data_IF_218536548878
#
_entry.id   IF_218536548878
#
_cell.length_a   1.000
_cell.length_b   1.000
_cell.length_c   1.000
_cell.angle_alpha   90.00
_cell.angle_beta   90.00
_cell.angle_gamma   90.00
#
_symmetry.space_group_name_H-M   'P 1'
#
loop_
_entity.id
_entity.type
_entity.pdbx_description
1 polymer ?
#
# COMPACT_ATOMS: atom_id res chain seq x y z
N UNK A 1 -23.99 -12.35 1.13
CA UNK A 1 -24.28 -10.69 0.95
C UNK A 1 -24.21 -9.51 0.48
N UNK A 2 -23.86 -9.46 1.97
CA UNK A 2 -23.44 -8.09 2.51
C UNK A 2 -22.10 -7.87 2.47
N UNK A 3 -21.26 -8.61 2.08
CA UNK A 3 -20.05 -8.66 2.00
C UNK A 3 -19.87 -7.51 0.65
N UNK A 4 -20.28 -8.25 -0.41
CA UNK A 4 -20.50 -7.59 -2.00
C UNK A 4 -20.94 -6.37 -2.09
N UNK A 5 -22.04 -5.96 -0.96
CA UNK A 5 -22.71 -4.87 -0.97
C UNK A 5 -21.74 -3.72 -0.27
N UNK A 6 -21.22 -4.43 0.89
CA UNK A 6 -19.99 -2.96 1.14
C UNK A 6 -18.98 -2.92 0.24
N UNK A 7 -18.44 -3.87 -0.47
CA UNK A 7 -17.24 -3.67 -1.57
C UNK A 7 -18.29 -2.68 -2.55
N UNK A 8 -19.10 -3.30 -3.03
CA UNK A 8 -19.76 -1.89 -3.97
C UNK A 8 -20.22 -0.67 -3.57
N UNK A 9 -20.75 -0.45 -2.26
CA UNK A 9 -21.07 0.42 -1.70
C UNK A 9 -19.45 1.39 -1.52
N UNK A 10 -18.75 0.90 -0.84
CA UNK A 10 -17.33 1.33 -1.16
C UNK A 10 -16.74 1.83 -2.17
N UNK A 11 -17.37 1.29 -3.11
CA UNK A 11 -16.21 1.76 -4.73
C UNK A 11 -17.21 2.95 -5.38
N UNK A 12 -18.12 2.55 -5.07
CA UNK A 12 -19.23 3.08 -5.89
C UNK A 12 -19.28 4.73 -5.13
N UNK A 13 -18.94 4.88 -3.72
CA UNK A 13 -18.81 6.44 -3.02
C UNK A 13 -17.45 6.59 -3.21
N UNK A 14 -16.15 5.86 -3.04
CA UNK A 14 -15.34 6.25 -3.82
C UNK A 14 -14.37 6.26 -4.83
N UNK A 15 -15.18 5.52 -5.96
CA UNK A 15 -14.56 5.65 -7.23
C UNK A 15 -15.06 6.20 -8.26
N UNK A 16 -16.71 6.09 -8.24
CA UNK A 16 -17.54 6.66 -9.00
C UNK A 16 -17.81 8.29 -9.23
N UNK A 17 -17.00 8.99 -8.16
CA UNK A 17 -17.36 10.53 -8.27
C UNK A 17 -16.00 11.14 -9.26
N UNK A 18 -15.09 10.19 -8.87
CA UNK A 18 -14.06 10.51 -9.89
C UNK A 18 -14.03 10.20 -11.51
N UNK A 19 -15.02 9.07 -11.77
CA UNK A 19 -15.43 9.30 -13.25
C UNK A 19 -16.38 10.02 -13.51
N UNK A 20 -16.93 11.37 -12.54
CA UNK A 20 -17.90 12.09 -13.21
C UNK A 20 -16.93 13.33 -13.39
N UNK A 21 -16.59 14.10 -14.83
CA UNK A 21 -16.11 15.21 -14.83
C UNK A 21 -15.76 16.17 -13.76
N UNK A 22 -17.00 16.33 -13.33
CA UNK A 22 -17.27 17.77 -12.76
C UNK A 22 -17.40 17.64 -11.04
N UNK A 23 -16.63 16.36 -11.03
CA UNK A 23 -16.37 15.89 -9.69
C UNK A 23 -14.82 16.52 -9.25
N UNK A 24 -14.00 16.76 -10.59
CA UNK A 24 -12.72 16.28 -10.55
C UNK A 24 -12.70 18.47 -9.88
N UNK A 25 -13.49 19.06 -10.60
CA UNK A 25 -13.37 20.63 -10.88
C UNK A 25 -13.43 21.20 -8.75
N UNK A 26 -14.05 20.47 -8.21
CA UNK A 26 -14.08 20.57 -6.49
C UNK A 26 -13.19 20.37 -5.89
N UNK A 27 -11.85 19.65 -6.29
CA UNK A 27 -10.45 19.66 -5.35
C UNK A 27 -9.91 20.21 -6.81
N UNK A 28 -8.91 20.92 -6.64
CA UNK A 28 -7.84 21.90 -7.93
C UNK A 28 -7.34 21.43 -7.23
N UNK A 29 -6.64 20.83 -6.31
CA UNK A 29 -5.25 19.70 -6.28
C UNK A 29 -5.24 18.80 -6.63
N UNK A 30 -4.92 18.71 -8.60
CA UNK A 30 -4.46 17.47 -9.10
C UNK A 30 -3.80 16.38 -8.00
N UNK A 31 -2.65 16.67 -7.78
CA UNK A 31 -2.16 15.69 -6.66
C UNK A 31 -2.28 16.07 -5.13
N UNK A 32 -2.76 15.66 -4.19
CA UNK A 32 -2.92 16.08 -2.69
C UNK A 32 -1.81 16.12 -2.28
N UNK A 33 -0.45 15.75 -2.30
CA UNK A 33 1.06 15.40 -1.92
C UNK A 33 1.97 14.83 -2.92
N UNK A 34 2.78 15.31 -2.56
CA UNK A 34 4.29 14.92 -3.61
C UNK A 34 4.49 13.61 -3.02
N UNK A 35 4.05 12.70 -1.55
CA UNK A 35 3.82 11.63 -1.15
C UNK A 35 3.90 10.37 -2.31
N UNK A 36 2.53 11.06 -3.29
CA UNK A 36 2.17 9.97 -3.84
C UNK A 36 2.96 9.91 -5.44
N UNK A 37 3.36 11.28 -5.49
CA UNK A 37 4.01 11.28 -7.09
C UNK A 37 5.48 10.39 -7.53
N UNK A 38 5.80 9.70 -6.79
CA UNK A 38 7.00 8.62 -6.84
C UNK A 38 6.23 7.25 -7.47
N UNK A 39 5.22 7.12 -6.33
CA UNK A 39 4.39 6.04 -6.88
C UNK A 39 3.86 5.65 -7.73
N UNK A 40 3.18 7.07 -8.38
CA UNK A 40 2.48 6.82 -9.36
C UNK A 40 3.44 6.67 -10.78
N UNK A 41 4.53 7.18 -11.09
CA UNK A 41 5.71 7.29 -11.59
C UNK A 41 6.43 5.60 -11.90
N UNK A 42 6.45 5.02 -10.44
CA UNK A 42 6.65 3.96 -10.44
C UNK A 42 5.98 2.68 -11.20
N UNK A 43 5.18 3.18 -10.90
CA UNK A 43 3.80 1.94 -11.29
C UNK A 43 3.79 2.41 -13.00
N UNK A 44 3.76 3.19 -13.32
CA UNK A 44 3.91 3.57 -15.06
C UNK A 44 5.49 2.90 -15.75
N UNK A 45 6.29 2.95 -14.79
CA UNK A 45 7.84 2.75 -15.18
C UNK A 45 7.88 1.01 -15.27
N UNK A 46 7.43 0.40 -13.95
CA UNK A 46 7.07 -1.28 -14.13
C UNK A 46 6.43 -1.61 -14.97
N UNK A 47 5.74 -1.09 -16.10
CA UNK A 47 4.40 -1.26 -16.67
C UNK A 47 4.99 -1.21 -18.85
N UNK A 48 5.62 0.28 -18.27
CA UNK A 48 5.85 1.15 -19.82
C UNK A 48 7.33 0.53 -19.90
N UNK A 49 8.05 0.59 -19.03
CA UNK A 49 9.91 0.58 -19.24
C UNK A 49 10.16 -1.07 -18.35
N UNK A 50 9.92 -1.64 -17.85
CA UNK A 50 10.34 -2.90 -17.27
C UNK A 50 11.23 -2.25 -16.30
N UNK A 51 11.16 -1.69 -15.26
CA UNK A 51 12.52 -0.75 -14.32
C UNK A 51 11.69 -0.46 -13.46
N UNK A 52 12.41 -0.02 -12.47
CA UNK A 52 12.18 1.07 -11.29
C UNK A 52 12.80 2.08 -11.30
N UNK A 53 14.07 2.55 -12.48
CA UNK A 53 13.98 3.69 -12.86
C UNK A 53 13.33 5.05 -13.37
N UNK A 54 13.07 5.84 -12.76
CA UNK A 54 11.77 6.90 -13.08
C UNK A 54 13.10 8.35 -13.97
N UNK A 55 13.90 7.74 -14.80
CA UNK A 55 14.61 8.92 -15.30
C UNK A 55 14.12 9.41 -16.46
N UNK A 56 13.17 8.77 -17.14
CA UNK A 56 12.03 9.24 -18.56
C UNK A 56 11.52 9.86 -17.75
N UNK A 57 10.66 10.29 -16.48
CA UNK A 57 9.84 11.33 -15.81
C UNK A 57 10.31 11.74 -15.23
N UNK A 58 11.77 11.85 -14.77
CA UNK A 58 12.26 12.84 -13.43
C UNK A 58 11.97 14.51 -13.98
N UNK A 59 12.42 14.95 -15.25
CA UNK A 59 11.86 16.34 -15.62
C UNK A 59 10.49 16.72 -15.65
N UNK A 60 9.32 15.82 -15.70
CA UNK A 60 8.66 16.05 -15.74
C UNK A 60 7.57 16.10 -14.27
N UNK A 61 8.23 15.61 -13.33
CA UNK A 61 8.08 15.36 -12.12
C UNK A 61 8.58 16.43 -11.61
N UNK A 62 10.15 17.45 -11.48
CA UNK A 62 10.87 18.11 -11.03
C UNK A 62 10.01 19.23 -11.41
N UNK A 63 9.44 19.23 -12.46
CA UNK A 63 9.38 20.34 -13.25
C UNK A 63 7.80 20.69 -12.50
N UNK A 64 6.84 20.34 -12.18
CA UNK A 64 5.62 20.33 -11.24
C UNK A 64 5.93 20.41 -9.81
N UNK A 65 6.95 19.14 -9.65
CA UNK A 65 7.04 19.43 -7.72
C UNK A 65 8.64 19.48 -7.62
N UNK A 66 9.52 20.65 -7.62
CA UNK A 66 10.40 21.00 -7.61
C UNK A 66 11.20 20.55 -6.53
N UNK A 67 12.56 20.19 -6.21
CA UNK A 67 12.89 20.40 -4.66
C UNK A 67 12.71 21.86 -4.23
N UNK A 68 11.95 22.17 -2.60
CA UNK A 68 11.76 23.14 -1.96
C UNK A 68 12.71 24.18 -2.00
N UNK A 69 14.17 23.96 -1.74
CA UNK A 69 15.53 24.69 -1.47
C UNK A 69 16.29 24.91 -2.70
N UNK A 70 15.69 24.11 -4.22
CA UNK A 70 16.00 24.63 -5.51
C UNK A 70 14.73 24.40 -6.72
N UNK A 71 13.65 25.71 -6.52
CA UNK A 71 12.75 25.88 -7.25
C UNK A 71 12.99 26.17 -8.95
N UNK A 72 14.56 27.15 -9.12
CA UNK A 72 15.20 27.43 -9.91
C UNK A 72 16.26 26.65 -11.09
N UNK A 73 15.93 25.54 -10.20
CA UNK A 73 17.06 24.55 -10.89
C UNK A 73 18.60 24.72 -10.77
N UNK A 74 19.10 25.56 -10.27
CA UNK A 74 20.43 26.26 -9.85
C UNK A 74 21.27 25.02 -8.85
N UNK A 75 20.95 24.35 -8.38
CA UNK A 75 21.43 23.71 -6.91
C UNK A 75 21.62 22.15 -7.43
N UNK A 76 21.01 21.90 -8.55
CA UNK A 76 21.03 20.16 -9.62
C UNK A 76 20.51 19.65 -7.86
N UNK A 77 19.93 20.07 -6.91
CA UNK A 77 19.24 18.97 -6.01
C UNK A 77 17.84 18.01 -6.29
N UNK A 78 18.05 17.00 -6.03
CA UNK A 78 17.05 16.04 -6.41
C UNK A 78 15.52 16.25 -5.07
N UNK A 79 14.71 16.04 -5.88
CA UNK A 79 13.61 16.31 -4.99
C UNK A 79 13.61 14.62 -4.00
N UNK A 80 13.06 15.63 -2.69
CA UNK A 80 13.22 14.71 -1.65
C UNK A 80 12.27 13.09 -1.68
N UNK A 81 11.28 12.93 -2.82
CA UNK A 81 10.70 11.68 -3.25
C UNK A 81 11.05 10.91 -3.75
N UNK A 82 12.82 11.38 -4.21
CA UNK A 82 13.54 10.11 -5.08
C UNK A 82 14.69 10.76 -4.58
N UNK A 83 15.60 9.42 -5.20
CA UNK A 83 17.25 9.42 -4.88
C UNK A 83 17.82 9.05 -5.80
N UNK A 84 18.60 9.50 -6.13
CA UNK A 84 19.91 9.60 -7.27
C UNK A 84 21.10 8.65 -7.03
N UNK A 85 20.51 7.55 -7.67
CA UNK A 85 21.66 6.55 -7.07
C UNK A 85 22.34 5.68 -8.75
N UNK A 86 23.70 5.90 -8.52
CA UNK A 86 24.82 5.63 -9.44
C UNK A 86 24.00 6.09 -11.07
N UNK A 87 23.91 7.61 -11.02
CA UNK A 87 23.12 8.54 -12.10
C UNK A 87 21.73 8.49 -12.45
N UNK A 88 20.87 6.75 -11.54
CA UNK A 88 19.60 7.01 -12.11
C UNK A 88 18.70 7.66 -10.92
N UNK A 89 17.50 7.62 -11.12
CA UNK A 89 16.65 8.72 -10.29
C UNK A 89 15.99 7.32 -10.25
N UNK A 90 15.42 6.77 -8.52
CA UNK A 90 14.41 5.99 -8.03
C UNK A 90 13.94 6.61 -7.16
N UNK A 91 12.86 5.77 -6.52
CA UNK A 91 11.53 6.31 -5.50
C UNK A 91 12.43 6.58 -4.11
N UNK A 92 12.09 7.73 -3.36
CA UNK A 92 12.80 7.67 -2.12
C UNK A 92 12.21 6.35 -1.49
N UNK A 93 10.81 6.50 -1.50
CA UNK A 93 9.59 5.66 -1.13
C UNK A 93 9.68 4.50 -1.57
N UNK A 94 8.82 3.08 -0.13
CA UNK A 94 8.63 2.10 -0.71
C UNK A 94 7.71 1.54 -1.71
N UNK A 95 7.62 0.93 -2.70
CA UNK A 95 7.11 0.60 -3.80
C UNK A 95 6.03 -0.57 -3.93
N UNK A 96 5.47 -1.05 -2.71
CA UNK A 96 4.59 -1.92 -2.79
C UNK A 96 3.28 -1.04 -3.07
N UNK A 97 3.11 0.02 -2.65
CA UNK A 97 1.91 0.62 -2.94
C UNK A 97 1.43 1.03 -4.72
N UNK A 98 3.02 1.29 -5.73
CA UNK A 98 3.34 0.89 -6.53
C UNK A 98 2.47 -0.08 -7.32
N UNK A 99 3.14 -1.32 -7.07
CA UNK A 99 3.13 -2.78 -6.85
C UNK A 99 1.36 -3.13 -7.42
N UNK A 100 0.59 -2.72 -6.23
CA UNK A 100 -0.78 -3.29 -6.06
C UNK A 100 -1.21 -2.24 -7.27
N UNK A 101 -1.40 -0.94 -7.19
CA UNK A 101 -1.62 0.18 -8.24
C UNK A 101 -1.55 -0.47 -9.64
N UNK A 102 -0.44 -1.80 -9.85
CA UNK A 102 -0.01 -2.24 -11.55
C UNK A 102 -1.80 -2.13 -12.48
N UNK A 103 -2.66 -3.52 -11.19
CA UNK A 103 -3.81 -2.95 -12.30
C UNK A 103 -4.92 -2.42 -12.64
N UNK A 104 -4.53 -0.83 -11.98
CA UNK A 104 -5.52 0.20 -12.34
C UNK A 104 -5.13 0.72 -13.44
N UNK A 105 -3.56 0.70 -13.55
CA UNK A 105 -3.07 1.62 -14.58
C UNK A 105 -2.73 1.01 -15.88
N UNK A 106 -2.30 -0.59 -15.72
CA UNK A 106 -2.42 -1.29 -16.62
C UNK A 106 -3.47 -1.31 -18.12
N UNK A 107 -4.23 -1.76 -17.91
CA UNK A 107 -5.85 -0.89 -18.67
C UNK A 107 -5.91 0.18 -19.54
N UNK A 108 -5.73 1.18 -18.96
CA UNK A 108 -5.62 2.40 -19.99
C UNK A 108 -4.21 2.82 -20.39
N UNK A 109 -3.05 2.25 -19.66
CA UNK A 109 -2.07 2.27 -20.58
C UNK A 109 -1.82 1.35 -21.62
N UNK A 110 -2.27 0.25 -21.05
CA UNK A 110 -2.30 -0.71 -22.89
C UNK A 110 -3.11 0.02 -24.02
N UNK A 111 -3.99 0.33 -23.86
CA UNK A 111 -5.17 1.64 -24.61
C UNK A 111 -4.29 2.98 -24.65
N UNK A 112 -2.94 3.18 -24.72
CA UNK A 112 -1.92 4.23 -24.71
C UNK A 112 -2.95 5.80 -24.42
N UNK A 113 -3.15 5.42 -23.07
CA UNK A 113 -3.58 6.79 -22.13
C UNK A 113 -2.44 7.88 -22.38
N UNK A 114 -2.47 8.86 -23.01
CA UNK A 114 -1.49 10.10 -22.80
C UNK A 114 -1.21 10.13 -21.01
N UNK A 115 0.13 10.20 -21.08
CA UNK A 115 0.94 10.55 -19.60
C UNK A 115 0.95 12.26 -19.58
N UNK A 116 -0.53 12.64 -19.26
CA UNK A 116 -0.41 13.71 -18.42
C UNK A 116 -0.99 13.94 -17.17
N UNK A 117 -0.81 15.10 -16.44
CA UNK A 117 -0.92 15.48 -14.81
C UNK A 117 -2.18 14.90 -14.81
N UNK A 118 -3.15 15.61 -15.37
CA UNK A 118 -4.85 14.65 -15.26
C UNK A 118 -5.67 13.57 -15.35
N UNK A 119 -4.86 12.75 -16.26
CA UNK A 119 -4.95 11.71 -16.36
C UNK A 119 -4.37 10.71 -15.12
N UNK A 120 -2.64 10.99 -15.01
CA UNK A 120 -2.27 10.65 -14.55
C UNK A 120 -2.83 10.86 -12.60
N UNK A 121 -3.34 11.79 -12.30
CA UNK A 121 -3.78 11.99 -11.27
C UNK A 121 -5.35 11.41 -10.89
N UNK A 122 -5.94 10.98 -11.86
CA UNK A 122 -7.59 10.62 -12.21
C UNK A 122 -6.60 8.71 -11.68
N UNK A 123 -5.70 8.06 -12.66
CA UNK A 123 -5.25 6.88 -11.84
C UNK A 123 -4.94 6.97 -10.33
N UNK A 124 -4.18 7.36 -10.08
CA UNK A 124 -4.07 7.91 -8.62
C UNK A 124 -5.46 7.79 -7.59
N UNK A 125 -6.33 9.12 -8.12
CA UNK A 125 -7.52 8.42 -7.27
C UNK A 125 -8.45 7.69 -7.30
N UNK A 126 -8.47 6.73 -8.55
CA UNK A 126 -9.32 5.19 -8.79
C UNK A 126 -8.35 4.33 -7.91
N UNK A 127 -6.38 4.31 -7.90
CA UNK A 127 -5.72 3.43 -7.38
C UNK A 127 -6.30 3.85 -5.61
N UNK A 128 -5.86 4.65 -4.82
CA UNK A 128 -6.59 5.17 -3.51
C UNK A 128 -8.23 4.40 -3.31
N UNK A 129 -8.81 4.71 -4.41
CA UNK A 129 -10.44 4.62 -3.81
C UNK A 129 -10.20 3.21 -3.89
N UNK A 130 -9.62 1.56 -5.10
CA UNK A 130 -9.65 0.58 -4.92
C UNK A 130 -9.05 -0.33 -3.29
N UNK A 131 -7.81 0.64 -3.64
CA UNK A 131 -7.10 -0.27 -2.07
C UNK A 131 -7.76 -0.04 -0.86
N UNK A 132 -8.62 1.38 -0.99
CA UNK A 132 -9.59 1.63 0.58
C UNK A 132 -10.68 0.59 0.18
N UNK A 133 -11.43 0.66 -1.12
CA UNK A 133 -12.75 -0.28 -0.93
C UNK A 133 -12.25 -2.12 -0.48
N UNK A 134 -11.09 -2.54 -1.09
CA UNK A 134 -10.64 -3.58 -0.39
C UNK A 134 -10.56 -3.87 1.16
N UNK A 135 -9.57 -2.67 1.20
CA UNK A 135 -9.64 -2.18 2.95
C UNK A 135 -11.15 -2.52 3.72
N UNK A 136 -11.86 -1.98 3.54
CA UNK A 136 -13.55 -2.23 3.87
C UNK A 136 -13.99 -3.27 4.01
N UNK A 137 -13.72 -4.01 3.01
CA UNK A 137 -14.38 -5.40 2.39
C UNK A 137 -13.46 -6.02 3.60
N UNK A 138 -12.28 -6.49 3.54
CA UNK A 138 -11.29 -7.07 4.16
C UNK A 138 -11.66 -6.49 5.84
N UNK A 139 -11.65 -5.66 6.02
CA UNK A 139 -11.94 -5.20 7.66
C UNK A 139 -13.65 -5.94 8.15
N UNK A 140 -14.25 -5.68 7.22
CA UNK A 140 -15.67 -6.09 7.32
C UNK A 140 -15.47 -7.78 7.70
N UNK A 141 -14.71 -8.09 6.96
CA UNK A 141 -14.90 -10.05 7.05
C UNK A 141 -13.78 -10.36 8.19
N UNK A 142 -13.03 -9.28 8.46
CA UNK A 142 -11.93 -9.16 9.92
C UNK A 142 -13.14 -9.50 11.02
N UNK A 143 -13.62 -8.51 11.19
CA UNK A 143 -14.94 -8.53 12.25
C UNK A 143 -15.76 -9.41 12.18
N UNK A 144 -16.73 -10.05 11.23
CA UNK A 144 -17.23 -10.72 10.75
C UNK A 144 -17.22 -12.14 11.55
N UNK A 145 -15.97 -12.90 10.48
CA UNK A 145 -15.40 -14.12 10.05
C UNK A 145 -14.12 -14.09 11.43
N UNK A 146 -13.34 -12.96 11.69
CA UNK A 146 -12.33 -13.22 13.21
C UNK A 146 -12.94 -13.13 14.49
N UNK A 147 -13.81 -12.20 14.30
CA UNK A 147 -14.21 -11.61 15.92
C UNK A 147 -15.29 -12.21 16.03
N UNK A 148 -16.37 -12.81 14.67
CA UNK A 148 -17.51 -13.07 14.96
C UNK A 148 -18.45 -12.21 15.63
N UNK A 149 -18.54 -11.03 15.25
CA UNK A 149 -19.38 -9.66 15.48
C UNK A 149 -20.65 -10.52 14.64
N UNK A 150 -21.67 -9.85 14.78
CA UNK A 150 -23.09 -10.05 14.34
C UNK A 150 -22.56 -8.83 12.82
N UNK A 151 -23.26 -9.23 12.12
CA UNK A 151 -23.64 -8.81 10.58
C UNK A 151 -23.86 -6.87 10.74
N UNK A 152 -24.48 -6.60 11.92
CA UNK A 152 -25.06 -5.17 11.93
C UNK A 152 -24.01 -4.20 12.74
N UNK A 153 -23.16 -4.71 13.59
CA UNK A 153 -21.75 -4.40 14.21
C UNK A 153 -20.48 -4.38 13.25
N UNK A 154 -20.58 -5.44 12.79
CA UNK A 154 -19.70 -5.65 11.74
C UNK A 154 -19.98 -4.43 10.68
N UNK A 155 -20.60 -4.20 9.87
CA UNK A 155 -21.31 -3.10 8.91
C UNK A 155 -20.82 -1.50 9.35
N UNK A 156 -21.54 -1.35 10.94
CA UNK A 156 -21.68 -0.04 11.48
C UNK A 156 -20.19 0.27 11.52
N UNK A 157 -19.10 -0.82 11.96
CA UNK A 157 -17.76 -0.35 12.50
C UNK A 157 -17.00 0.08 11.18
N UNK A 158 -17.84 -1.18 10.43
CA UNK A 158 -16.87 -1.15 8.86
C UNK A 158 -17.48 0.50 8.61
N UNK A 159 -18.29 0.83 8.39
CA UNK A 159 -18.80 2.15 8.12
C UNK A 159 -18.05 3.26 8.50
N UNK A 160 -18.03 3.39 10.02
CA UNK A 160 -17.14 4.32 10.56
C UNK A 160 -15.47 4.11 10.39
N UNK A 161 -14.99 2.84 10.30
CA UNK A 161 -13.40 3.08 9.60
C UNK A 161 -13.42 3.10 8.55
N UNK A 162 -14.65 3.65 7.02
CA UNK A 162 -14.58 3.94 5.97
C UNK A 162 -14.70 5.23 6.06
N UNK A 163 -15.93 5.80 6.35
CA UNK A 163 -16.32 7.14 6.14
C UNK A 163 -15.94 7.91 7.43
N UNK A 164 -16.10 7.87 8.61
CA UNK A 164 -16.16 8.54 9.65
C UNK A 164 -14.25 8.47 10.13
N UNK A 165 -12.91 8.68 9.00
CA UNK A 165 -11.97 8.40 9.67
C UNK A 165 -11.22 9.42 8.23
N UNK A 166 -9.72 9.62 8.26
CA UNK A 166 -9.04 9.98 7.37
C UNK A 166 -8.97 9.00 6.13
N UNK A 167 -9.44 7.83 6.25
CA UNK A 167 -10.01 7.68 5.11
C UNK A 167 -10.55 7.67 3.89
N UNK A 168 -11.50 8.15 4.35
CA UNK A 168 -12.73 8.83 3.24
C UNK A 168 -11.62 10.35 2.71
N UNK A 169 -11.54 10.96 3.86
CA UNK A 169 -11.26 12.45 3.69
C UNK A 169 -9.40 12.15 2.33
N UNK A 170 -9.15 11.00 2.69
CA UNK A 170 -7.49 11.25 2.09
C UNK A 170 -7.02 9.97 1.51
N UNK A 171 -7.10 8.74 2.27
CA UNK A 171 -6.49 7.77 1.61
C UNK A 171 -7.27 6.88 0.78
N UNK A 172 -8.53 7.54 0.48
CA UNK A 172 -9.23 6.87 -0.99
C UNK A 172 -9.18 7.68 -1.97
N UNK A 173 -8.46 9.46 -1.47
CA UNK A 173 -8.31 9.96 -2.47
C UNK A 173 -6.82 9.84 -3.41
N UNK A 174 -6.07 9.19 -2.44
CA UNK A 174 -4.65 8.87 -3.46
C UNK A 174 -3.72 7.62 -3.26
N UNK A 175 -2.96 7.42 -3.83
CA UNK A 175 -2.09 6.54 -4.10
C UNK A 175 -1.49 6.60 -2.55
N UNK A 176 -2.25 7.10 -1.26
CA UNK A 176 -1.08 7.26 0.28
C UNK A 176 -0.49 5.60 0.66
N UNK A 177 1.20 5.48 1.09
CA UNK A 177 1.21 4.70 1.65
C UNK A 177 0.74 3.69 2.79
N UNK A 178 -0.12 4.65 3.28
CA UNK A 178 -0.81 4.68 4.67
C UNK A 178 -1.75 3.84 4.36
N UNK A 179 -2.82 3.52 2.96
CA UNK A 179 -4.07 3.34 2.61
C UNK A 179 -3.58 1.37 2.29
N UNK A 180 -2.31 1.50 1.84
CA UNK A 180 -1.94 -0.02 1.42
C UNK A 180 -1.38 -0.70 2.69
N UNK A 181 -0.90 0.02 3.72
CA UNK A 181 -0.40 -0.50 5.28
C UNK A 181 -1.63 -1.07 5.76
N UNK A 182 -2.58 -0.16 5.55
CA UNK A 182 -4.24 -0.39 6.36
C UNK A 182 -4.56 -1.42 5.84
N UNK A 183 -4.99 -1.78 4.20
CA UNK A 183 -5.18 -3.23 3.61
C UNK A 183 -4.13 -4.31 4.11
N UNK A 184 -3.11 -4.18 3.74
CA UNK A 184 -2.20 -5.53 4.14
C UNK A 184 -2.30 -5.90 5.63
N UNK A 185 -1.71 -4.91 6.55
CA UNK A 185 -2.30 -5.32 7.77
C UNK A 185 -3.64 -5.93 8.20
N UNK A 186 -5.00 -5.38 8.03
CA UNK A 186 -6.05 -5.97 7.64
C UNK A 186 -6.06 -7.25 7.26
N UNK A 187 -5.48 -7.72 6.38
CA UNK A 187 -5.34 -9.25 5.32
C UNK A 187 -4.11 -9.57 6.52
N UNK A 188 -3.31 -9.33 6.99
CA UNK A 188 -2.44 -9.74 7.76
C UNK A 188 -3.20 -10.60 9.54
N UNK A 189 -3.88 -9.43 10.33
CA UNK A 189 -4.97 -9.96 11.13
C UNK A 189 -6.23 -11.11 10.65
N UNK A 190 -7.17 -10.88 9.88
CA UNK A 190 -7.75 -11.58 9.16
C UNK A 190 -7.11 -13.21 9.16
N UNK A 191 -6.02 -13.19 8.15
CA UNK A 191 -5.73 -14.64 7.69
C UNK A 191 -5.19 -15.22 9.57
N UNK A 192 -4.43 -14.29 10.24
CA UNK A 192 -4.16 -14.72 12.10
C UNK A 192 -5.12 -15.32 12.08
N UNK A 193 -6.18 -14.34 12.33
CA UNK A 193 -7.54 -14.97 13.05
C UNK A 193 -8.53 -16.16 12.39
N UNK A 194 -8.05 -15.95 11.81
CA UNK A 194 -8.52 -17.37 10.69
C UNK A 194 -8.03 -19.22 11.25
N UNK A 195 -6.29 -18.49 11.42
CA UNK A 195 -5.92 -19.44 12.32
C UNK A 195 -5.68 -20.11 13.65
N UNK A 196 -5.97 -18.71 14.57
CA UNK A 196 -6.39 -19.32 15.93
C UNK A 196 -7.79 -19.87 15.92
N UNK A 197 -8.66 -19.31 14.62
CA UNK A 197 -9.70 -20.89 14.69
C UNK A 197 -9.73 -22.37 14.14
N UNK A 198 -8.74 -22.30 13.68
CA UNK A 198 -8.37 -23.80 12.67
C UNK A 198 -7.01 -23.83 13.14
N UNK A 199 -6.50 -23.76 14.06
CA UNK A 199 -4.93 -24.33 14.04
C UNK A 199 -3.82 -25.23 13.02
N UNK A 200 -4.74 -26.17 12.86
CA UNK A 200 -4.55 -27.14 11.58
C UNK A 200 -4.33 -26.41 10.56
N UNK A 201 -4.66 -25.63 10.25
CA UNK A 201 -4.16 -25.10 8.92
C UNK A 201 -3.17 -23.80 8.85
N UNK A 202 -2.12 -23.86 8.11
CA UNK A 202 -0.85 -23.29 8.79
C UNK A 202 -0.60 -22.37 7.78
N UNK A 203 -1.29 -22.52 6.21
CA UNK A 203 -1.41 -21.60 5.42
C UNK A 203 -1.78 -20.48 5.42
N UNK A 204 -3.05 -20.34 6.51
CA UNK A 204 -2.85 -19.14 7.55
C UNK A 204 -1.92 -18.13 8.06
N UNK A 205 -1.67 -18.76 8.51
CA UNK A 205 -0.14 -18.74 9.34
C UNK A 205 0.54 -17.70 8.47
N UNK A 206 1.27 -18.48 7.52
CA UNK A 206 2.08 -17.86 6.13
C UNK A 206 1.63 -16.42 5.55
N UNK A 207 0.29 -16.71 4.88
CA UNK A 207 -0.17 -15.89 4.70
C UNK A 207 -0.48 -14.67 5.57
N UNK A 208 -0.70 -14.44 7.10
CA UNK A 208 -0.32 -13.80 7.75
C UNK A 208 0.96 -13.30 8.28
N UNK A 209 1.69 -13.88 7.78
CA UNK A 209 3.33 -13.56 7.45
C UNK A 209 3.47 -12.37 6.63
N UNK A 210 2.78 -12.83 5.48
CA UNK A 210 3.05 -12.49 4.21
C UNK A 210 2.87 -11.23 4.43
N UNK A 211 1.24 -10.84 4.56
CA UNK A 211 1.02 -9.47 4.63
C UNK A 211 1.57 -8.94 5.13
N UNK A 212 1.99 -9.11 6.65
CA UNK A 212 2.56 -8.49 7.40
C UNK A 212 3.66 -7.46 7.03
N UNK A 213 4.38 -8.82 6.14
CA UNK A 213 5.77 -8.38 6.06
C UNK A 213 5.74 -7.33 4.85
N UNK A 214 4.73 -7.31 3.88
CA UNK A 214 4.28 -6.53 2.88
C UNK A 214 3.74 -5.36 3.16
N UNK A 215 3.32 -5.20 4.68
CA UNK A 215 2.66 -4.02 5.45
C UNK A 215 4.14 -3.23 5.31
N UNK A 216 5.07 -3.98 6.08
CA UNK A 216 6.14 -3.57 6.84
C UNK A 216 6.90 -2.69 5.31
N UNK A 217 7.05 -3.69 4.06
CA UNK A 217 7.47 -3.07 3.05
C UNK A 217 6.56 -1.54 2.93
N UNK A 218 5.35 -1.18 3.23
CA UNK A 218 4.85 -0.64 2.36
C UNK A 218 5.00 1.05 3.20
N UNK A 219 5.54 0.21 4.46
CA UNK A 219 5.56 1.63 5.65
C UNK A 219 6.17 0.80 6.96
N UNK A 220 7.97 1.13 6.95
CA UNK A 220 8.48 0.24 8.37
C UNK A 220 7.71 0.12 9.77
N UNK A 221 6.87 1.53 10.24
CA UNK A 221 6.03 1.71 11.23
C UNK A 221 5.12 0.37 11.50
N UNK A 222 4.93 -0.66 10.53
CA UNK A 222 4.36 -1.88 10.74
C UNK A 222 4.92 -2.56 11.49
N UNK A 223 6.39 -2.68 11.80
CA UNK A 223 6.97 -3.49 12.94
C UNK A 223 6.62 -3.76 14.03
N UNK A 224 5.88 -2.45 14.69
CA UNK A 224 5.18 -3.06 15.70
C UNK A 224 4.14 -3.98 15.80
N UNK A 225 2.99 -3.54 15.13
CA UNK A 225 2.00 -4.64 14.69
C UNK A 225 2.94 -5.98 14.32
N UNK A 226 3.63 -6.22 14.14
CA UNK A 226 4.37 -7.73 13.83
C UNK A 226 4.68 -7.78 15.32
N UNK A 227 5.75 -7.24 16.05
CA UNK A 227 6.06 -7.45 17.36
C UNK A 227 5.03 -7.98 18.05
N UNK A 228 3.84 -7.47 18.11
CA UNK A 228 2.41 -7.51 18.90
C UNK A 228 2.05 -9.05 18.46
N UNK A 229 2.14 -9.03 17.55
CA UNK A 229 1.33 -10.48 17.03
C UNK A 229 2.24 -11.76 17.30
N UNK A 230 3.72 -11.79 17.53
CA UNK A 230 4.69 -12.27 17.94
C UNK A 230 3.94 -12.74 19.09
N UNK A 231 4.53 -11.49 20.00
CA UNK A 231 4.14 -11.38 21.62
C UNK A 231 3.09 -12.68 21.91
N UNK A 232 1.58 -12.07 21.19
CA UNK A 232 0.63 -12.77 21.81
C UNK A 232 0.74 -14.37 20.88
N UNK A 233 1.09 -14.97 20.21
CA UNK A 233 1.58 -15.79 19.28
C UNK A 233 2.19 -16.55 20.49
N UNK A 234 3.36 -16.16 21.11
CA UNK A 234 4.03 -16.58 22.26
C UNK A 234 3.34 -17.21 23.43
N UNK A 235 2.39 -16.01 24.14
CA UNK A 235 1.87 -16.04 25.19
C UNK A 235 0.47 -16.73 24.85
N UNK A 236 -0.06 -16.82 23.77
CA UNK A 236 -0.58 -18.11 24.05
C UNK A 236 -0.74 -19.03 23.64
N UNK A 237 0.09 -19.98 23.15
CA UNK A 237 0.61 -21.18 22.87
C UNK A 237 1.93 -21.43 23.83
N UNK A 238 2.41 -20.73 24.92
CA UNK A 238 3.78 -21.57 25.43
C UNK A 238 3.71 -22.67 25.86
N UNK A 239 2.47 -23.10 26.36
CA UNK A 239 1.91 -24.47 26.95
C UNK A 239 1.82 -25.60 25.85
N UNK A 240 1.67 -25.26 24.59
CA UNK A 240 1.74 -26.13 23.08
C UNK A 240 2.85 -26.06 22.01
N UNK A 241 3.93 -26.27 23.18
CA UNK A 241 5.27 -26.09 21.94
C UNK A 241 5.15 -26.29 20.89
N UNK A 242 4.63 -27.97 20.03
CA UNK A 242 4.61 -28.17 18.85
C UNK A 242 3.83 -27.55 17.97
N UNK A 243 2.57 -26.86 18.33
CA UNK A 243 2.00 -26.01 17.98
C UNK A 243 2.35 -24.55 17.55
N UNK A 244 3.12 -24.15 18.54
CA UNK A 244 3.77 -22.81 18.72
C UNK A 244 4.87 -22.78 17.73
N UNK A 245 5.57 -23.76 17.51
CA UNK A 245 6.85 -23.94 16.88
C UNK A 245 6.42 -23.90 15.40
N UNK A 246 5.51 -24.68 15.06
CA UNK A 246 4.98 -24.90 13.80
C UNK A 246 4.58 -23.33 13.04
N UNK A 247 3.32 -22.60 13.86
CA UNK A 247 2.60 -21.51 13.85
C UNK A 247 3.98 -20.64 13.52
N UNK A 248 4.81 -20.23 14.45
CA UNK A 248 6.17 -19.53 14.22
C UNK A 248 6.93 -19.80 12.65
N UNK A 249 7.36 -20.89 13.01
CA UNK A 249 7.93 -20.73 11.57
C UNK A 249 7.03 -20.84 10.33
N UNK A 250 5.88 -20.98 9.80
CA UNK A 250 4.92 -20.83 9.35
C UNK A 250 4.90 -19.40 9.01
N UNK A 251 4.36 -18.30 10.50
CA UNK A 251 4.27 -17.02 10.15
C UNK A 251 6.14 -16.22 9.51
N UNK A 252 6.84 -16.97 9.76
CA UNK A 252 8.03 -16.26 9.93
C UNK A 252 8.70 -16.61 8.64
N UNK A 253 8.10 -17.19 8.20
CA UNK A 253 8.49 -18.33 6.17
C UNK A 253 7.89 -17.18 5.45
N UNK A 254 6.77 -16.70 5.99
CA UNK A 254 5.35 -15.49 5.15
C UNK A 254 6.76 -14.36 5.37
N UNK A 255 7.28 -14.18 6.26
CA UNK A 255 7.78 -12.47 6.38
C UNK A 255 9.61 -13.03 5.53
N UNK A 256 9.75 -13.72 5.67
CA UNK A 256 11.24 -13.97 4.83
C UNK A 256 10.76 -13.93 3.38
N UNK A 257 9.80 -14.27 2.80
CA UNK A 257 9.27 -14.19 1.48
C UNK A 257 9.25 -12.33 0.90
N UNK A 258 8.73 -11.70 2.09
CA UNK A 258 9.00 -10.36 1.81
C UNK A 258 10.05 -9.47 1.87
N UNK A 259 10.85 -10.08 3.12
CA UNK A 259 12.38 -9.68 3.42
C UNK A 259 13.42 -10.38 2.67
N UNK A 260 13.08 -11.17 1.08
CA UNK A 260 13.66 -11.61 -0.04
C UNK A 260 13.92 -10.80 -0.77
N UNK A 261 12.46 -10.41 -1.33
CA UNK A 261 12.05 -9.15 -2.38
C UNK A 261 12.88 -7.87 -1.56
N UNK A 262 12.64 -7.72 -0.34
CA UNK A 262 13.26 -6.49 -0.03
C UNK A 262 14.99 -6.20 -0.75
N UNK A 263 15.89 -7.46 -0.01
CA UNK A 263 16.82 -7.38 -0.08
C UNK A 263 17.39 -7.48 -1.52
N UNK A 264 16.51 -8.44 -2.15
CA UNK A 264 16.79 -8.37 -3.69
C UNK A 264 16.69 -6.87 -4.26
N UNK A 265 15.51 -6.23 -4.03
CA UNK A 265 14.77 -4.80 -4.52
C UNK A 265 16.52 -3.75 -3.72
N UNK A 266 16.90 -3.73 -2.49
CA UNK A 266 17.72 -3.34 -1.75
C UNK A 266 19.03 -3.45 -2.94
N UNK A 267 19.69 -4.34 -3.33
CA UNK A 267 20.78 -5.08 -3.23
C UNK A 267 20.95 -4.70 -5.33
N UNK A 268 19.81 -4.50 -5.93
CA UNK A 268 19.91 -4.12 -7.47
C UNK A 268 19.56 -2.75 -7.64
N UNK A 269 18.68 -1.79 -6.79
CA UNK A 269 18.34 -0.90 -7.43
C UNK A 269 18.91 0.44 -6.43
N UNK A 270 19.33 0.04 -4.89
CA UNK A 270 19.98 0.89 -4.10
C UNK A 270 21.71 0.60 -3.72
N UNK A 271 21.50 -0.29 -3.80
CA UNK A 271 23.48 -1.08 -3.69
C UNK A 271 23.14 -1.20 -2.04
N UNK A 272 23.04 0.06 -1.62
CA UNK A 272 22.97 -0.03 0.26
C UNK A 272 21.94 0.42 0.41
N UNK A 273 21.40 -0.11 1.39
CA UNK A 273 20.28 0.40 2.58
C UNK A 273 20.07 1.63 2.96
N UNK A 274 21.61 2.37 3.07
CA UNK A 274 21.88 3.25 3.70
C UNK A 274 21.41 4.27 2.25
N UNK A 275 21.00 4.28 1.26
CA UNK A 275 20.40 4.89 0.03
C UNK A 275 18.87 5.01 -0.15
N UNK A 276 18.84 4.46 0.77
CA UNK A 276 16.91 4.56 0.62
C UNK A 276 16.05 5.58 1.83
N UNK A 277 15.62 5.93 1.54
CA UNK A 277 14.53 7.34 1.81
C UNK A 277 15.00 8.21 3.19
N UNK A 278 15.37 7.67 3.98
CA UNK A 278 15.18 7.96 5.49
C UNK A 278 16.66 7.75 6.27
N UNK A 279 17.55 7.42 5.68
CA UNK A 279 18.82 7.59 5.69
C UNK A 279 19.08 9.08 6.61
N UNK A 280 19.29 9.82 5.68
CA UNK A 280 20.01 10.99 5.16
C UNK A 280 18.73 12.50 5.12
N UNK A 281 17.67 12.19 5.57
CA UNK A 281 17.03 13.25 5.64
C UNK A 281 16.94 14.10 6.80
#
# INVERSE_FOLDING_TARGET
MTQLKIFLISLAVFFVPFLIPGFRSINSLVIQSEDTVPSIFTTISIIKDRTLYLDKYYVMMRDRYPHPDDKDFQKDLTPFYLRKVDGHYITAFPIITSVISIPIFVVPLIFNMPITWDNLALLNHLSGAIIMALAGLFMFKTLREGFNLDERRAAILTAVYLFATVNFAMLSQAMWQHGTLQLLSILGIYFFLKHQKNQSVYTNMLLSGLFFGFAFLSRPTAGLPILLIEFYLVFTNFHKTGNLFKSAVSFTSGLVIAASFFLWYNSVYYYDIQNQGYSDQ
#
